data_IF_439565879703
#
_entry.id   IF_439565879703
#
_cell.length_a   1.000
_cell.length_b   1.000
_cell.length_c   1.000
_cell.angle_alpha   90.00
_cell.angle_beta   90.00
_cell.angle_gamma   90.00
#
_symmetry.space_group_name_H-M   'P 1'
#
loop_
_entity.id
_entity.type
_entity.pdbx_description
1 polymer ?
#
# COMPACT_ATOMS: atom_id res chain seq x y z
N UNK A 1 26.42 46.47 14.63
CA UNK A 1 26.55 46.38 16.38
C UNK A 1 25.84 44.93 16.39
N UNK A 2 26.85 43.39 16.43
CA UNK A 2 26.40 42.15 17.06
C UNK A 2 27.00 41.90 17.70
N UNK A 3 26.69 41.67 18.72
CA UNK A 3 27.17 41.10 20.48
C UNK A 3 27.24 39.47 20.20
N UNK A 4 28.08 38.60 19.87
CA UNK A 4 28.33 37.25 20.41
C UNK A 4 29.56 37.60 21.66
N UNK A 5 29.28 36.54 22.37
CA UNK A 5 29.38 36.56 23.61
C UNK A 5 29.99 35.23 24.22
N UNK A 6 31.44 35.34 24.18
CA UNK A 6 32.27 33.35 24.46
C UNK A 6 32.10 33.11 25.53
N UNK A 7 31.77 31.86 25.86
CA UNK A 7 31.83 30.80 27.30
C UNK A 7 33.84 30.88 27.34
N UNK A 8 34.22 30.72 28.77
CA UNK A 8 35.41 30.02 28.96
C UNK A 8 35.00 28.74 30.01
N UNK A 9 35.97 27.48 29.58
CA UNK A 9 35.41 26.71 30.40
C UNK A 9 37.03 26.54 31.56
N UNK A 10 36.79 26.16 32.52
CA UNK A 10 38.32 25.43 33.63
C UNK A 10 37.55 24.84 34.36
N UNK A 11 38.55 23.82 34.49
CA UNK A 11 38.66 22.35 35.49
C UNK A 11 39.71 22.79 36.47
N UNK A 12 39.11 22.15 37.02
CA UNK A 12 39.53 21.31 38.08
C UNK A 12 40.79 21.36 39.13
N UNK A 13 40.77 21.49 40.31
CA UNK A 13 41.64 21.18 41.44
C UNK A 13 41.11 21.11 42.70
N UNK A 14 41.55 20.11 43.41
CA UNK A 14 41.89 19.24 45.05
C UNK A 14 41.09 18.67 45.76
N UNK A 15 41.59 17.33 45.85
CA UNK A 15 41.00 16.17 46.38
C UNK A 15 40.71 16.15 48.10
N UNK A 16 39.96 15.42 48.85
CA UNK A 16 40.22 14.62 49.84
C UNK A 16 40.45 15.68 51.47
N UNK A 17 40.14 15.41 52.52
CA UNK A 17 39.40 14.74 53.58
C UNK A 17 38.14 13.87 54.02
N UNK A 18 38.21 12.64 54.41
CA UNK A 18 37.23 11.99 55.15
C UNK A 18 36.22 12.32 56.26
N UNK A 19 35.31 11.40 56.57
CA UNK A 19 34.73 9.78 56.35
C UNK A 19 33.14 9.80 56.16
N UNK A 20 32.55 9.14 55.63
CA UNK A 20 31.15 8.12 55.87
C UNK A 20 30.37 8.59 57.13
N UNK A 21 28.94 9.21 56.87
CA UNK A 21 28.10 8.42 57.66
C UNK A 21 26.93 9.42 56.70
N UNK A 22 26.01 7.76 56.01
CA UNK A 22 24.78 8.34 55.75
C UNK A 22 24.53 8.03 54.42
N UNK A 23 23.67 6.93 54.28
CA UNK A 23 22.88 6.16 53.27
C UNK A 23 21.66 6.96 52.56
N UNK A 24 22.43 7.86 51.15
CA UNK A 24 20.70 8.69 51.06
C UNK A 24 19.71 7.37 50.85
N UNK A 25 18.39 7.45 51.62
CA UNK A 25 17.73 6.92 51.45
C UNK A 25 16.94 7.71 50.27
N UNK A 26 16.70 6.82 49.16
CA UNK A 26 15.80 7.10 47.74
C UNK A 26 14.86 7.70 48.37
N UNK A 27 14.27 8.92 47.87
CA UNK A 27 12.77 9.39 47.48
C UNK A 27 11.94 8.17 47.41
N UNK A 28 11.06 7.72 48.36
CA UNK A 28 9.70 6.76 47.91
C UNK A 28 9.31 7.61 45.97
N UNK A 29 9.42 6.46 45.00
CA UNK A 29 9.11 6.42 43.91
C UNK A 29 7.13 6.38 44.31
N UNK A 30 6.74 7.45 43.65
CA UNK A 30 5.77 7.38 43.84
C UNK A 30 4.85 5.93 43.07
N UNK A 31 3.63 5.67 43.66
CA UNK A 31 3.01 4.62 43.58
C UNK A 31 2.63 4.96 41.82
N UNK A 32 2.40 4.06 41.11
CA UNK A 32 2.16 4.39 39.61
C UNK A 32 1.39 4.38 39.56
N UNK A 33 0.83 6.01 39.64
CA UNK A 33 -0.74 6.40 39.15
C UNK A 33 -1.17 5.17 38.40
N UNK A 34 -2.03 4.28 38.61
CA UNK A 34 -2.94 3.78 37.82
C UNK A 34 -3.82 5.21 37.10
N UNK A 35 -3.08 5.37 36.21
CA UNK A 35 -4.03 6.50 35.42
C UNK A 35 -4.70 5.53 34.19
N UNK A 36 -5.96 5.48 34.49
CA UNK A 36 -6.99 4.92 34.01
C UNK A 36 -6.73 5.42 31.96
N UNK A 37 -7.20 4.67 31.48
CA UNK A 37 -6.79 4.83 29.81
C UNK A 37 -7.07 6.21 29.24
N UNK A 38 -5.81 7.18 28.88
CA UNK A 38 -5.91 8.28 28.64
C UNK A 38 -7.29 8.13 27.17
N UNK A 39 -8.06 9.07 27.00
CA UNK A 39 -9.04 9.26 26.40
C UNK A 39 -8.72 10.25 24.43
N UNK A 40 -8.76 9.94 23.67
CA UNK A 40 -9.16 10.34 22.53
C UNK A 40 -8.64 12.32 23.03
N UNK A 41 -9.59 12.76 23.71
CA UNK A 41 -9.17 13.85 23.91
C UNK A 41 -7.95 14.39 24.53
N UNK A 42 -7.40 13.82 25.18
CA UNK A 42 -5.65 13.67 25.47
C UNK A 42 -4.50 13.60 24.93
N UNK A 43 -4.56 12.83 23.55
CA UNK A 43 -3.85 12.56 22.66
C UNK A 43 -3.37 13.80 22.53
N UNK A 44 -1.92 13.72 22.17
CA UNK A 44 -1.10 15.01 21.64
C UNK A 44 -1.80 15.04 19.85
N UNK A 45 -1.64 16.32 19.55
CA UNK A 45 -1.88 16.05 18.28
C UNK A 45 -1.76 17.90 17.59
N UNK A 46 -1.81 17.69 16.13
CA UNK A 46 -2.28 19.28 15.86
C UNK A 46 -3.30 20.41 15.85
N UNK A 47 -3.42 21.04 16.56
CA UNK A 47 -5.23 22.05 16.65
C UNK A 47 -5.28 21.78 14.61
N UNK A 48 -6.92 21.47 14.81
CA UNK A 48 -7.26 21.38 13.10
C UNK A 48 -7.05 22.69 12.18
N UNK A 49 -7.30 23.79 13.10
CA UNK A 49 -6.62 24.71 11.95
C UNK A 49 -5.20 24.89 11.50
N UNK A 50 -4.30 24.42 12.16
CA UNK A 50 -3.17 24.17 12.12
C UNK A 50 -2.63 23.15 10.85
N UNK A 51 -3.32 22.29 11.05
CA UNK A 51 -3.72 20.93 10.28
C UNK A 51 -3.88 21.49 8.51
N UNK A 52 -4.82 22.20 9.05
CA UNK A 52 -5.40 22.84 7.93
C UNK A 52 -4.68 23.41 6.91
N UNK A 53 -3.98 24.65 7.92
CA UNK A 53 -2.54 24.89 7.30
C UNK A 53 -1.63 24.71 6.87
N UNK A 54 -1.44 23.51 7.23
CA UNK A 54 0.10 22.71 6.81
C UNK A 54 -0.45 21.87 5.53
N UNK A 55 -1.72 21.39 5.66
CA UNK A 55 -2.45 20.91 4.04
C UNK A 55 -2.71 21.78 3.28
N UNK A 56 -3.06 22.86 3.74
CA UNK A 56 -3.41 23.99 2.13
C UNK A 56 -2.22 24.90 1.48
N UNK A 57 -1.51 24.99 2.91
CA UNK A 57 -0.17 26.27 2.35
C UNK A 57 1.30 25.74 2.73
N UNK A 58 1.96 24.26 2.68
CA UNK A 58 3.10 23.88 2.92
C UNK A 58 3.20 22.63 1.60
N UNK A 59 2.36 22.58 0.72
CA UNK A 59 2.60 21.55 -0.30
C UNK A 59 1.87 20.90 -0.41
N UNK A 60 0.43 20.72 0.24
CA UNK A 60 -0.50 20.24 -0.07
C UNK A 60 -0.56 18.61 0.35
N UNK A 61 -1.63 17.52 -0.18
CA UNK A 61 -1.52 16.14 -0.03
C UNK A 61 -0.11 15.20 -0.83
N UNK A 62 0.68 16.19 -1.64
CA UNK A 62 2.10 15.70 -1.92
C UNK A 62 2.72 15.75 -1.00
N UNK A 63 2.54 15.88 -0.17
CA UNK A 63 3.73 16.57 1.13
C UNK A 63 3.24 15.17 2.72
N UNK A 64 2.15 14.79 2.43
CA UNK A 64 1.31 14.29 3.66
C UNK A 64 1.83 13.15 4.45
N UNK A 65 3.32 12.65 3.32
CA UNK A 65 3.80 11.17 4.35
C UNK A 65 5.60 12.66 5.11
N UNK A 66 5.21 13.39 4.56
CA UNK A 66 6.78 14.67 5.46
C UNK A 66 6.13 15.07 6.71
N UNK A 67 4.56 15.31 6.73
CA UNK A 67 3.59 15.87 7.59
C UNK A 67 3.52 14.54 8.48
N UNK A 68 3.27 13.22 8.43
CA UNK A 68 3.75 11.85 9.26
C UNK A 68 5.21 11.73 10.08
N UNK A 69 6.33 12.06 8.98
CA UNK A 69 7.21 12.21 10.21
C UNK A 69 7.60 13.45 10.98
N UNK A 70 7.16 14.18 10.37
CA UNK A 70 7.49 15.35 11.38
C UNK A 70 6.30 15.22 12.47
N UNK A 71 5.00 14.93 12.26
CA UNK A 71 3.98 14.26 13.01
C UNK A 71 4.57 13.60 14.40
N UNK A 72 5.23 12.24 13.80
CA UNK A 72 5.84 11.48 14.85
C UNK A 72 6.92 12.22 15.58
N UNK A 73 7.85 13.17 15.31
CA UNK A 73 9.07 13.45 15.75
C UNK A 73 9.03 15.06 16.48
N UNK A 74 7.33 14.92 16.55
CA UNK A 74 6.27 16.43 17.34
C UNK A 74 5.72 15.58 18.33
N UNK A 75 5.19 14.67 18.37
CA UNK A 75 4.07 14.31 19.01
C UNK A 75 4.22 12.58 19.42
N UNK A 76 5.46 12.20 19.28
CA UNK A 76 5.42 10.82 19.55
C UNK A 76 4.95 10.08 18.64
N UNK A 77 4.95 8.89 19.05
CA UNK A 77 4.73 7.42 18.40
C UNK A 77 3.00 7.50 18.37
N UNK A 78 2.14 8.13 19.34
CA UNK A 78 1.37 7.93 18.13
C UNK A 78 0.57 9.36 18.99
N UNK A 79 0.31 9.67 18.24
CA UNK A 79 -0.74 11.12 17.62
C UNK A 79 -2.23 11.48 17.10
N UNK A 80 -3.02 12.77 17.35
CA UNK A 80 -4.61 12.58 16.53
C UNK A 80 -4.17 13.46 15.23
N UNK A 81 -4.63 13.19 14.47
CA UNK A 81 -4.87 14.54 12.98
C UNK A 81 -6.40 14.63 12.86
N UNK A 82 -6.93 16.02 12.68
CA UNK A 82 -8.29 15.98 11.95
C UNK A 82 -8.51 16.56 10.84
N UNK A 83 -8.90 16.02 9.93
CA UNK A 83 -9.36 16.74 8.42
C UNK A 83 -10.82 16.56 8.36
N UNK A 84 -11.45 17.70 8.41
CA UNK A 84 -12.72 18.02 8.41
C UNK A 84 -13.22 17.05 9.34
N UNK A 85 -14.33 16.39 9.09
CA UNK A 85 -15.07 15.48 9.92
C UNK A 85 -14.73 14.20 10.49
N UNK A 86 -13.36 13.71 10.19
CA UNK A 86 -12.58 12.86 10.11
C UNK A 86 -11.47 12.90 10.97
N UNK A 87 -11.97 12.32 11.77
CA UNK A 87 -10.44 12.11 13.09
C UNK A 87 -9.38 10.80 12.70
N UNK A 88 -8.30 10.89 12.80
CA UNK A 88 -7.36 9.67 12.23
C UNK A 88 -6.41 9.87 13.28
N UNK A 89 -5.91 8.89 14.03
CA UNK A 89 -5.17 8.59 15.13
C UNK A 89 -4.37 7.89 14.24
N UNK A 90 -2.83 8.58 14.25
CA UNK A 90 -1.52 7.44 13.32
C UNK A 90 -0.77 7.16 14.74
N UNK A 91 -0.12 5.92 14.09
CA UNK A 91 0.33 4.93 15.22
C UNK A 91 1.78 4.40 14.18
N UNK A 92 3.00 5.19 14.77
CA UNK A 92 4.22 4.86 14.16
C UNK A 92 5.03 4.20 14.63
N UNK A 93 5.05 3.03 16.05
CA UNK A 93 5.25 2.48 16.57
C UNK A 93 5.25 0.59 15.92
N UNK A 94 5.89 0.02 15.86
CA UNK A 94 5.57 -1.37 15.57
C UNK A 94 4.92 -2.33 16.52
N UNK A 95 5.08 -2.16 17.75
CA UNK A 95 4.94 -2.70 18.88
C UNK A 95 3.20 -2.04 18.93
N UNK A 96 2.99 -1.18 18.90
CA UNK A 96 1.76 -0.34 18.79
C UNK A 96 0.84 -0.97 17.55
N UNK A 97 1.32 -0.82 16.64
CA UNK A 97 0.57 -1.46 14.96
C UNK A 97 0.15 -3.00 15.57
N UNK A 98 1.12 -3.67 15.81
CA UNK A 98 0.83 -4.94 16.55
C UNK A 98 -0.28 -5.37 17.49
N UNK A 99 -0.65 -4.38 18.58
CA UNK A 99 -1.70 -4.43 19.36
C UNK A 99 -3.09 -3.67 18.56
N UNK A 100 -3.16 -2.86 17.63
CA UNK A 100 -4.01 -2.63 16.67
C UNK A 100 -4.28 -3.54 15.70
N UNK A 101 -3.45 -4.33 15.31
CA UNK A 101 -3.71 -5.57 14.14
C UNK A 101 -4.32 -6.95 15.18
N UNK A 102 -4.03 -6.53 16.10
CA UNK A 102 -4.31 -8.29 17.00
C UNK A 102 -5.78 -7.45 17.73
N UNK A 103 -6.14 -6.37 17.56
CA UNK A 103 -7.77 -6.26 17.88
C UNK A 103 -8.62 -5.90 16.46
N UNK A 104 -8.34 -6.87 14.95
CA UNK A 104 -9.19 -6.02 14.09
C UNK A 104 -9.59 -7.26 13.94
N UNK A 105 -11.30 -6.86 13.59
CA UNK A 105 -12.72 -7.82 13.80
C UNK A 105 -12.21 -8.94 12.36
N UNK A 106 -13.31 -9.78 12.47
CA UNK A 106 -13.05 -10.41 11.33
C UNK A 106 -13.39 -9.60 9.85
N UNK A 107 -13.74 -8.66 9.75
CA UNK A 107 -13.94 -7.59 8.68
C UNK A 107 -13.40 -6.84 8.90
N UNK A 108 -12.28 -6.59 8.92
CA UNK A 108 -11.76 -4.87 8.48
C UNK A 108 -11.91 -4.02 7.66
N UNK A 109 -11.92 -3.19 7.91
CA UNK A 109 -12.53 -1.67 7.28
C UNK A 109 -11.16 -0.51 7.09
N UNK A 110 -11.10 -0.55 5.85
CA UNK A 110 -9.77 0.12 5.40
C UNK A 110 -9.99 1.93 5.62
N UNK A 111 -10.86 1.95 4.74
CA UNK A 111 -11.05 3.56 4.30
C UNK A 111 -12.31 3.52 3.33
N UNK A 112 -13.56 3.98 3.63
CA UNK A 112 -14.85 4.64 2.76
C UNK A 112 -13.67 5.20 1.41
N UNK A 113 -13.76 4.45 1.06
CA UNK A 113 -13.70 5.02 -0.93
C UNK A 113 -14.84 5.13 -1.69
N UNK A 114 -15.38 6.30 -0.62
CA UNK A 114 -16.77 6.63 -1.44
C UNK A 114 -17.42 7.09 -2.48
N UNK A 115 -16.47 7.53 -2.96
CA UNK A 115 -16.66 8.13 -4.51
C UNK A 115 -16.65 6.80 -5.30
N UNK A 116 -15.53 6.19 -4.78
CA UNK A 116 -15.68 4.44 -5.97
C UNK A 116 -16.44 3.74 -5.99
N UNK A 117 -17.36 3.62 -4.49
CA UNK A 117 -18.74 2.87 -4.48
C UNK A 117 -19.97 3.54 -5.12
N UNK A 118 -19.77 5.07 -4.31
CA UNK A 118 -20.93 5.71 -5.27
C UNK A 118 -21.04 5.25 -7.19
N UNK A 119 -19.86 5.55 -7.49
CA UNK A 119 -19.47 5.18 -9.22
C UNK A 119 -20.21 3.65 -9.70
N UNK A 120 -19.77 2.58 -8.64
CA UNK A 120 -20.17 1.37 -8.66
C UNK A 120 -22.09 1.64 -8.84
N UNK A 121 -22.43 2.23 -7.86
CA UNK A 121 -24.01 2.12 -7.37
C UNK A 121 -24.39 2.72 -8.94
N UNK A 122 -23.83 4.41 -8.88
CA UNK A 122 -24.14 4.71 -10.04
C UNK A 122 -24.62 4.04 -11.32
N UNK A 123 -23.73 3.30 -11.76
CA UNK A 123 -23.40 2.39 -13.00
C UNK A 123 -23.93 0.93 -12.55
N UNK A 124 -24.18 0.53 -11.47
CA UNK A 124 -24.54 -0.88 -11.50
C UNK A 124 -23.58 -1.71 -11.68
N UNK A 125 -22.27 -1.61 -10.84
CA UNK A 125 -21.56 -2.52 -11.30
C UNK A 125 -21.25 -3.06 -9.93
N UNK A 126 -20.30 -4.35 -9.59
CA UNK A 126 -20.18 -4.93 -8.44
C UNK A 126 -18.73 -4.54 -7.94
N UNK A 127 -18.92 -4.37 -6.54
CA UNK A 127 -17.73 -3.94 -6.05
C UNK A 127 -17.01 -5.13 -6.02
N UNK A 128 -15.14 -4.33 -6.20
CA UNK A 128 -14.45 -5.86 -6.26
C UNK A 128 -13.53 -5.55 -4.64
N UNK A 129 -12.12 -6.41 -4.51
CA UNK A 129 -11.97 -6.95 -3.11
C UNK A 129 -11.54 -5.41 -2.79
N UNK A 130 -11.34 -4.40 -3.42
CA UNK A 130 -10.65 -3.22 -2.57
C UNK A 130 -12.03 -2.07 -1.97
N UNK A 131 -12.93 -2.18 -2.88
CA UNK A 131 -14.63 -1.46 -2.23
C UNK A 131 -15.49 -2.35 -1.70
N UNK A 132 -15.57 -3.44 -1.65
CA UNK A 132 -16.41 -4.43 -0.77
C UNK A 132 -15.99 -4.67 0.76
N UNK A 133 -16.99 -4.69 1.37
CA UNK A 133 -16.98 -4.46 2.89
C UNK A 133 -17.44 -5.86 3.49
N UNK A 134 -17.26 -5.76 4.84
CA UNK A 134 -18.01 -6.70 5.74
C UNK A 134 -18.05 -8.22 5.17
N UNK A 135 -19.15 -8.99 5.05
CA UNK A 135 -18.88 -10.46 4.62
C UNK A 135 -18.86 -10.51 3.05
N UNK A 136 -19.31 -9.74 2.29
CA UNK A 136 -19.28 -9.69 0.63
C UNK A 136 -17.62 -9.48 0.54
N UNK A 137 -17.14 -8.82 1.32
CA UNK A 137 -15.58 -8.41 1.15
C UNK A 137 -14.64 -10.09 1.41
N UNK A 138 -15.30 -10.68 2.83
CA UNK A 138 -14.77 -12.02 3.44
C UNK A 138 -14.83 -12.92 2.28
N UNK A 139 -16.02 -12.84 1.67
CA UNK A 139 -16.01 -14.43 0.63
C UNK A 139 -15.08 -14.03 -0.15
N UNK A 140 -15.00 -12.48 -1.09
CA UNK A 140 -14.19 -12.43 -2.37
C UNK A 140 -12.39 -12.78 -1.61
N UNK A 141 -12.37 -12.43 -0.67
CA UNK A 141 -10.94 -12.52 0.17
C UNK A 141 -10.48 -13.47 0.27
N UNK A 142 -11.67 -14.65 0.96
CA UNK A 142 -11.18 -15.64 0.93
C UNK A 142 -10.88 -16.68 0.02
N UNK A 143 -11.96 -16.41 -1.58
CA UNK A 143 -11.91 -16.95 -3.07
C UNK A 143 -10.31 -16.65 -3.39
N UNK A 144 -10.15 -14.88 -3.68
CA UNK A 144 -9.00 -14.85 -4.50
C UNK A 144 -7.69 -15.06 -3.38
N UNK A 145 -7.86 -15.01 -2.28
CA UNK A 145 -6.82 -15.95 -1.25
C UNK A 145 -6.02 -16.89 -1.54
N UNK A 146 -7.36 -17.84 -2.22
CA UNK A 146 -6.35 -19.63 -2.29
C UNK A 146 -6.00 -19.55 -3.82
N UNK A 147 -6.42 -18.68 -4.86
CA UNK A 147 -5.75 -18.08 -6.05
C UNK A 147 -4.71 -17.36 -6.30
N UNK A 148 -4.80 -16.51 -5.61
CA UNK A 148 -3.41 -15.95 -5.73
C UNK A 148 -2.56 -15.55 -4.97
N UNK A 149 -2.53 -16.37 -3.28
CA UNK A 149 -1.80 -15.67 -2.22
C UNK A 149 -1.33 -17.45 -1.82
N UNK A 150 -1.78 -18.22 -2.19
CA UNK A 150 -1.20 -19.48 -1.80
C UNK A 150 0.24 -20.19 -2.61
N UNK A 151 1.63 -20.20 -2.57
CA UNK A 151 2.66 -20.76 -2.69
C UNK A 151 2.30 -21.87 -4.20
N UNK A 152 1.40 -22.75 -4.61
CA UNK A 152 1.16 -23.87 -5.67
C UNK A 152 0.59 -23.09 -6.32
N UNK A 153 -0.46 -22.01 -6.15
CA UNK A 153 -1.06 -21.36 -6.91
C UNK A 153 -0.14 -20.04 -7.71
N UNK A 154 0.64 -19.72 -7.14
CA UNK A 154 1.71 -18.43 -7.84
C UNK A 154 2.60 -19.22 -8.21
N UNK A 155 3.00 -20.56 -8.12
CA UNK A 155 3.68 -21.56 -9.01
C UNK A 155 3.20 -21.26 -10.35
N UNK A 156 1.71 -21.43 -10.43
CA UNK A 156 1.20 -21.76 -11.97
C UNK A 156 1.44 -20.11 -12.73
N UNK A 157 1.62 -19.20 -12.31
CA UNK A 157 1.82 -17.73 -12.76
C UNK A 157 3.41 -17.97 -13.04
N UNK A 158 4.13 -18.73 -12.36
CA UNK A 158 5.72 -18.05 -13.05
C UNK A 158 5.57 -18.35 -13.85
N UNK A 159 5.30 -19.24 -15.43
CA UNK A 159 5.83 -19.59 -16.57
C UNK A 159 5.42 -17.74 -17.45
N UNK A 160 4.09 -17.46 -17.18
CA UNK A 160 3.49 -16.29 -18.41
C UNK A 160 4.16 -15.14 -17.66
N UNK A 161 5.03 -15.00 -16.60
CA UNK A 161 5.14 -13.65 -15.95
C UNK A 161 7.06 -13.56 -16.09
N UNK A 162 7.46 -15.45 -16.67
CA UNK A 162 8.92 -15.18 -16.93
C UNK A 162 8.71 -14.93 -18.28
N UNK A 163 7.51 -15.30 -19.27
CA UNK A 163 7.94 -14.52 -20.56
C UNK A 163 7.52 -13.26 -20.62
N UNK A 164 6.35 -12.60 -19.70
CA UNK A 164 6.25 -11.15 -20.10
C UNK A 164 7.96 -10.96 -19.75
N UNK A 165 8.77 -11.30 -18.30
CA UNK A 165 10.25 -10.53 -18.18
C UNK A 165 11.13 -10.85 -19.40
N UNK A 166 11.00 -12.01 -19.88
CA UNK A 166 11.49 -12.48 -21.76
C UNK A 166 11.71 -11.32 -22.17
N UNK A 167 10.32 -10.45 -22.61
CA UNK A 167 9.83 -9.34 -23.54
C UNK A 167 10.57 -8.19 -22.88
N UNK A 168 10.62 -8.03 -21.83
CA UNK A 168 10.79 -6.77 -21.48
C UNK A 168 12.31 -7.00 -21.24
N UNK A 169 13.32 -8.00 -21.34
CA UNK A 169 14.25 -7.60 -21.54
C UNK A 169 14.84 -7.40 -22.78
N UNK A 170 13.94 -7.95 -23.65
CA UNK A 170 14.55 -8.18 -25.36
C UNK A 170 14.01 -5.94 -25.80
N UNK A 171 12.82 -6.00 -25.10
CA UNK A 171 12.64 -4.58 -25.47
C UNK A 171 14.05 -3.74 -25.01
N UNK A 172 14.41 -3.72 -23.29
CA UNK A 172 15.66 -2.76 -22.61
C UNK A 172 16.46 -3.22 -23.69
N UNK A 173 17.13 -4.12 -24.20
CA UNK A 173 18.08 -4.74 -25.04
C UNK A 173 18.22 -4.12 -26.47
N UNK A 174 17.05 -3.77 -27.17
CA UNK A 174 16.96 -2.98 -28.19
C UNK A 174 16.95 -1.61 -28.04
N UNK A 175 16.10 -0.95 -26.82
CA UNK A 175 16.57 0.46 -26.73
C UNK A 175 17.68 0.50 -26.44
N UNK A 176 18.33 0.01 -25.73
CA UNK A 176 19.79 0.34 -25.01
C UNK A 176 21.24 -0.12 -26.45
N UNK A 177 20.40 -0.67 -27.39
CA UNK A 177 21.33 -1.02 -28.76
C UNK A 177 21.20 -0.16 -29.31
N UNK A 178 19.99 0.54 -29.52
CA UNK A 178 19.73 1.65 -30.62
C UNK A 178 20.23 2.76 -29.91
N UNK A 179 20.43 3.27 -28.79
CA UNK A 179 20.58 4.63 -28.13
C UNK A 179 22.04 4.75 -28.51
N UNK A 180 23.00 6.07 -28.75
CA UNK A 180 24.09 6.20 -28.99
C UNK A 180 25.02 5.84 -28.01
N UNK A 181 24.50 5.85 -26.61
CA UNK A 181 25.55 5.96 -25.08
C UNK A 181 24.88 4.34 -24.65
N UNK A 182 24.29 3.76 -25.28
CA UNK A 182 24.04 2.38 -24.84
C UNK A 182 23.27 2.45 -23.49
N UNK A 183 22.35 3.54 -23.50
CA UNK A 183 21.20 3.80 -22.37
C UNK A 183 20.16 3.67 -22.56
N UNK A 184 19.16 3.36 -21.97
CA UNK A 184 17.45 2.87 -22.05
C UNK A 184 17.07 4.62 -21.10
N UNK A 185 16.54 5.06 -21.76
CA UNK A 185 15.69 6.38 -21.24
C UNK A 185 14.43 5.57 -20.94
N UNK A 186 14.28 6.45 -19.86
CA UNK A 186 12.81 6.66 -18.99
C UNK A 186 12.59 5.02 -18.18
N UNK A 187 13.19 4.27 -17.74
CA UNK A 187 12.72 3.06 -17.38
C UNK A 187 11.90 2.65 -16.62
N UNK A 188 11.25 4.16 -15.89
CA UNK A 188 10.26 3.76 -14.80
C UNK A 188 9.03 3.93 -15.65
N UNK A 189 9.22 3.91 -16.56
CA UNK A 189 7.79 4.35 -17.79
C UNK A 189 7.89 2.79 -18.85
N UNK A 190 9.08 2.43 -18.74
CA UNK A 190 9.30 0.54 -18.97
C UNK A 190 8.45 -0.30 -18.37
N UNK A 191 8.78 -0.02 -17.23
CA UNK A 191 8.37 -0.37 -15.76
C UNK A 191 7.02 -0.73 -15.76
N UNK A 192 6.83 0.86 -16.03
CA UNK A 192 5.30 1.05 -16.04
C UNK A 192 4.07 -0.19 -17.18
N UNK A 193 4.62 -0.51 -18.50
CA UNK A 193 3.97 -1.12 -19.34
C UNK A 193 4.42 -2.58 -19.52
N UNK A 194 5.53 -2.81 -18.37
CA UNK A 194 5.92 -4.17 -18.11
C UNK A 194 4.58 -4.89 -16.39
N UNK A 195 4.44 -3.73 -15.85
CA UNK A 195 3.36 -4.17 -14.81
C UNK A 195 1.98 -4.61 -15.27
N UNK A 196 1.64 -3.72 -16.29
CA UNK A 196 0.75 -3.37 -17.26
C UNK A 196 0.29 -4.95 -17.71
N UNK A 197 1.25 -5.65 -18.47
CA UNK A 197 1.40 -6.75 -19.46
C UNK A 197 1.64 -7.77 -18.07
N UNK A 198 2.26 -7.60 -17.13
CA UNK A 198 2.64 -8.68 -16.67
C UNK A 198 1.09 -9.29 -15.73
N UNK A 199 0.18 -7.87 -14.65
CA UNK A 199 -0.44 -8.13 -14.18
C UNK A 199 -1.92 -8.81 -15.39
N UNK A 200 -1.77 -8.00 -16.58
CA UNK A 200 -2.60 -8.54 -17.14
C UNK A 200 -2.30 -10.29 -17.94
N UNK A 201 -1.09 -10.97 -17.59
CA UNK A 201 -0.93 -12.29 -18.13
C UNK A 201 -1.38 -13.17 -16.77
N UNK A 202 -1.29 -12.02 -15.95
CA UNK A 202 -1.95 -13.50 -14.58
C UNK A 202 -3.50 -13.30 -15.26
N UNK A 203 -4.01 -12.17 -15.12
CA UNK A 203 -5.57 -12.01 -15.05
C UNK A 203 -6.29 -12.74 -15.67
N UNK A 204 -5.72 -12.62 -17.17
CA UNK A 204 -6.74 -13.34 -18.93
C UNK A 204 -5.81 -13.66 -19.56
N UNK A 205 -4.57 -14.37 -18.96
CA UNK A 205 -3.60 -15.24 -20.12
C UNK A 205 -3.36 -14.64 -21.44
N UNK A 206 -3.65 -13.09 -21.55
CA UNK A 206 -3.91 -12.40 -22.89
C UNK A 206 -2.33 -11.33 -22.87
N UNK A 207 -1.59 -11.00 -24.11
CA UNK A 207 -0.97 -10.14 -24.10
C UNK A 207 -1.33 -8.79 -24.62
N UNK A 208 -1.36 -7.73 -23.65
CA UNK A 208 -1.54 -6.71 -23.72
C UNK A 208 -0.76 -6.12 -25.30
N UNK A 209 0.39 -6.32 -25.27
CA UNK A 209 1.22 -5.77 -26.38
C UNK A 209 1.83 -4.47 -26.13
N UNK A 210 2.05 -4.36 -24.41
CA UNK A 210 2.62 -3.02 -24.05
C UNK A 210 4.44 -3.22 -24.06
N UNK A 211 4.67 -4.03 -24.14
CA UNK A 211 6.29 -4.49 -24.69
C UNK A 211 6.69 -4.55 -25.89
N UNK A 212 6.13 -4.55 -27.08
CA UNK A 212 5.72 -4.41 -28.59
C UNK A 212 6.31 -3.16 -29.11
N UNK A 213 7.24 -2.88 -29.97
CA UNK A 213 7.65 -1.76 -30.38
C UNK A 213 6.47 -0.65 -30.67
N UNK A 214 5.35 -0.74 -30.98
CA UNK A 214 4.00 0.25 -31.16
C UNK A 214 2.54 -0.09 -30.28
N UNK A 215 2.85 0.46 -29.19
CA UNK A 215 1.67 0.35 -27.94
C UNK A 215 0.14 0.43 -28.61
N UNK A 216 -0.32 -0.45 -28.50
CA UNK A 216 -2.02 -0.20 -29.02
C UNK A 216 -2.49 0.84 -28.23
N UNK A 217 -3.09 1.40 -28.74
CA UNK A 217 -3.85 3.06 -28.81
C UNK A 217 -5.19 2.78 -27.10
N UNK A 218 -5.51 1.89 -27.12
CA UNK A 218 -6.49 1.20 -26.04
C UNK A 218 -5.65 1.31 -24.71
N UNK A 219 -4.52 0.60 -24.80
CA UNK A 219 -3.65 0.28 -23.47
C UNK A 219 -2.94 1.42 -23.44
N UNK A 220 -2.87 2.66 -23.83
CA UNK A 220 -2.18 3.88 -23.52
C UNK A 220 -3.16 4.57 -23.15
N UNK A 221 -4.75 4.93 -23.56
CA UNK A 221 -5.70 5.04 -23.21
C UNK A 221 -6.37 4.66 -21.76
N UNK A 222 -5.93 3.34 -21.78
CA UNK A 222 -6.08 2.84 -20.51
C UNK A 222 -5.21 3.36 -19.35
N UNK A 223 -3.98 3.22 -19.48
CA UNK A 223 -2.95 4.04 -18.66
C UNK A 223 -3.39 5.39 -18.32
N UNK A 224 -3.45 6.24 -19.04
CA UNK A 224 -4.38 7.53 -19.09
C UNK A 224 -5.34 7.85 -18.39
N UNK A 225 -6.26 6.86 -18.11
CA UNK A 225 -7.44 6.59 -17.58
C UNK A 225 -7.06 6.20 -16.24
N UNK A 226 -6.09 5.71 -15.62
CA UNK A 226 -5.62 5.20 -14.38
C UNK A 226 -4.94 6.72 -13.74
N UNK A 227 -4.22 7.01 -14.36
CA UNK A 227 -3.35 8.60 -13.94
C UNK A 227 -4.83 9.34 -14.09
N UNK A 228 -5.85 9.68 -14.52
CA UNK A 228 -6.79 10.65 -14.71
C UNK A 228 -7.56 10.09 -13.32
N UNK A 229 -7.91 9.24 -13.19
CA UNK A 229 -8.65 8.09 -12.13
C UNK A 229 -8.27 8.73 -10.59
N UNK A 230 -6.91 8.26 -10.55
CA UNK A 230 -6.43 8.46 -8.89
C UNK A 230 -6.10 10.16 -8.72
N UNK A 231 -5.49 11.29 -9.77
CA UNK A 231 -6.07 12.67 -9.24
C UNK A 231 -7.68 12.89 -9.37
N UNK A 232 -8.45 12.54 -9.98
CA UNK A 232 -9.44 12.49 -10.07
C UNK A 232 -10.33 11.71 -8.34
N UNK A 233 -9.94 10.95 -8.15
CA UNK A 233 -10.60 10.62 -6.76
C UNK A 233 -9.70 11.27 -5.81
N UNK A 234 -8.92 11.67 -5.31
CA UNK A 234 -8.30 13.01 -4.58
C UNK A 234 -9.01 14.48 -4.33
N UNK A 235 -9.50 14.30 -5.78
CA UNK A 235 -9.90 15.93 -6.05
C UNK A 235 -11.59 15.66 -5.41
N UNK A 236 -12.34 14.13 -6.02
CA UNK A 236 -13.58 14.04 -5.58
C UNK A 236 -14.07 13.60 -4.16
N UNK A 237 -12.75 13.12 -3.45
CA UNK A 237 -12.90 12.95 -1.75
C UNK A 237 -12.42 13.67 -0.94
N UNK A 238 -11.94 14.76 -1.30
CA UNK A 238 -11.68 16.28 -0.73
C UNK A 238 -12.80 17.35 -0.93
N UNK A 239 -13.81 16.94 -1.82
CA UNK A 239 -15.03 17.80 -2.61
C UNK A 239 -16.41 17.48 -1.63
N UNK A 240 -16.98 18.20 -0.78
CA UNK A 240 -18.34 17.51 -0.39
C UNK A 240 -19.52 17.21 -1.45
N UNK A 241 -20.45 15.88 -1.16
CA UNK A 241 -21.32 15.96 -2.04
C UNK A 241 -22.31 16.94 -2.84
N UNK A 242 -22.85 17.83 -2.17
CA UNK A 242 -23.43 18.92 -2.70
C UNK A 242 -22.61 19.72 -3.52
N UNK A 243 -21.24 19.77 -3.32
CA UNK A 243 -20.64 21.10 -4.12
C UNK A 243 -19.88 19.89 -5.48
N UNK A 244 -20.36 18.57 -5.89
CA UNK A 244 -20.24 18.19 -6.80
C UNK A 244 -21.86 17.91 -7.69
N UNK A 245 -22.90 18.67 -7.20
CA UNK A 245 -23.85 19.43 -7.99
C UNK A 245 -23.52 20.56 -8.70
N UNK A 246 -22.46 21.24 -8.62
CA UNK A 246 -22.19 23.01 -8.59
C UNK A 246 -20.37 22.52 -9.44
N UNK A 247 -19.86 21.84 -9.70
CA UNK A 247 -18.67 21.82 -10.52
C UNK A 247 -19.06 19.89 -10.75
N UNK A 248 -20.02 19.96 -11.73
CA UNK A 248 -20.08 18.26 -12.10
C UNK A 248 -18.66 17.67 -12.68
N UNK A 249 -17.96 18.75 -13.97
CA UNK A 249 -16.72 18.21 -14.39
C UNK A 249 -15.53 17.20 -13.93
N UNK A 250 -15.02 17.35 -12.47
CA UNK A 250 -14.84 16.51 -11.95
C UNK A 250 -15.20 14.94 -11.63
N UNK A 251 -16.51 15.34 -11.30
CA UNK A 251 -17.25 13.91 -11.34
C UNK A 251 -17.43 12.87 -12.45
N UNK A 252 -17.74 13.65 -13.57
CA UNK A 252 -17.67 13.12 -14.53
C UNK A 252 -16.48 12.72 -15.52
N UNK A 253 -15.46 13.31 -15.57
CA UNK A 253 -13.64 13.00 -15.86
C UNK A 253 -13.73 11.67 -14.93
N UNK A 254 -13.95 11.53 -14.10
CA UNK A 254 -13.80 10.28 -12.71
C UNK A 254 -14.55 9.39 -13.26
N UNK A 255 -16.26 9.66 -13.92
CA UNK A 255 -16.76 8.45 -14.40
C UNK A 255 -16.12 8.00 -15.52
N UNK A 256 -15.92 8.88 -16.60
CA UNK A 256 -15.74 8.56 -17.89
C UNK A 256 -14.43 7.87 -17.91
N UNK A 257 -13.14 7.77 -16.93
CA UNK A 257 -12.18 6.98 -16.62
C UNK A 257 -12.48 5.70 -15.96
N UNK A 258 -13.51 5.61 -15.14
CA UNK A 258 -13.85 4.65 -14.86
C UNK A 258 -14.35 3.86 -15.68
N UNK A 259 -15.74 4.56 -16.76
CA UNK A 259 -16.33 3.79 -17.44
C UNK A 259 -15.04 2.99 -18.42
N UNK A 260 -14.34 3.77 -19.19
CA UNK A 260 -12.84 3.34 -19.86
C UNK A 260 -12.73 1.90 -19.64
N UNK A 261 -11.84 1.98 -17.99
CA UNK A 261 -11.46 0.74 -17.43
C UNK A 261 -12.00 -0.30 -17.30
N UNK A 262 -13.65 -0.29 -17.13
CA UNK A 262 -14.08 -1.22 -16.74
C UNK A 262 -14.61 -2.04 -18.06
N UNK A 263 -14.91 -0.98 -19.69
CA UNK A 263 -15.11 -1.64 -20.72
C UNK A 263 -13.99 -1.93 -21.24
N UNK A 264 -12.21 -1.78 -21.16
CA UNK A 264 -11.00 -2.54 -21.37
C UNK A 264 -11.10 -4.01 -20.52
N UNK A 265 -11.12 -3.75 -19.01
CA UNK A 265 -11.18 -5.17 -18.30
C UNK A 265 -12.26 -6.08 -18.77
N UNK A 266 -13.48 -5.86 -19.20
CA UNK A 266 -14.48 -6.46 -20.04
C UNK A 266 -14.42 -6.87 -21.04
N UNK A 267 -13.94 -6.51 -22.21
CA UNK A 267 -13.62 -6.62 -23.19
C UNK A 267 -12.82 -7.81 -23.58
N UNK A 268 -11.67 -7.94 -22.41
CA UNK A 268 -10.48 -8.75 -22.04
C UNK A 268 -11.08 -10.06 -21.41
N UNK A 269 -11.97 -9.87 -20.71
CA UNK A 269 -12.74 -11.05 -19.82
C UNK A 269 -13.57 -11.66 -20.91
N UNK A 270 -14.37 -11.11 -21.50
CA UNK A 270 -15.49 -11.75 -22.40
C UNK A 270 -14.57 -12.37 -23.27
N UNK A 271 -13.65 -11.60 -23.92
CA UNK A 271 -12.78 -12.82 -25.10
C UNK A 271 -12.58 -14.16 -24.34
N UNK A 272 -11.84 -14.03 -22.91
CA UNK A 272 -11.07 -14.83 -22.46
C UNK A 272 -11.92 -15.87 -22.32
N UNK A 273 -13.20 -15.65 -21.53
CA UNK A 273 -14.10 -16.47 -21.20
C UNK A 273 -14.74 -17.07 -22.95
N UNK A 274 -15.08 -16.33 -23.99
CA UNK A 274 -15.22 -16.82 -25.03
C UNK A 274 -14.23 -18.12 -25.85
N UNK A 275 -13.43 -17.67 -25.48
CA UNK A 275 -11.95 -18.48 -25.78
C UNK A 275 -12.12 -20.04 -24.96
N UNK A 276 -12.46 -19.90 -23.59
CA UNK A 276 -11.80 -20.86 -23.03
C UNK A 276 -13.32 -21.94 -23.12
N UNK A 277 -14.73 -21.45 -23.71
CA UNK A 277 -15.60 -22.11 -24.23
C UNK A 277 -15.92 -23.10 -25.61
N UNK A 278 -14.67 -22.16 -26.14
CA UNK A 278 -14.60 -23.14 -28.06
C UNK A 278 -13.51 -23.99 -27.83
N UNK A 279 -12.46 -23.57 -27.32
CA UNK A 279 -11.16 -24.95 -27.34
C UNK A 279 -11.02 -25.54 -25.84
N UNK A 280 -11.96 -25.85 -25.00
CA UNK A 280 -11.85 -26.70 -23.72
C UNK A 280 -10.27 -26.04 -23.49
N UNK A 281 -10.23 -26.10 -22.33
CA UNK A 281 -8.95 -25.51 -21.50
C UNK A 281 -7.93 -26.80 -20.78
N UNK A 282 -6.82 -26.72 -21.48
CA UNK A 282 -5.72 -27.53 -20.81
C UNK A 282 -5.67 -26.62 -19.41
N UNK A 283 -5.49 -27.86 -18.53
CA UNK A 283 -5.33 -27.35 -17.26
C UNK A 283 -3.71 -26.49 -16.83
N UNK A 284 -2.97 -25.91 -17.41
CA UNK A 284 -1.99 -25.82 -17.06
C UNK A 284 -1.61 -23.69 -18.04
N UNK A 285 -2.36 -22.96 -18.47
CA UNK A 285 -2.75 -22.28 -18.44
C UNK A 285 -4.06 -21.35 -17.68
N UNK A 286 -4.66 -21.78 -17.08
CA UNK A 286 -5.39 -21.19 -16.28
C UNK A 286 -5.22 -19.72 -15.48
N UNK A 287 -5.74 -18.66 -16.25
CA UNK A 287 -5.80 -17.48 -15.26
C UNK A 287 -6.66 -17.10 -14.20
N UNK A 288 -6.22 -16.11 -13.66
CA UNK A 288 -7.72 -15.63 -12.91
C UNK A 288 -9.12 -16.02 -12.87
N UNK A 289 -9.26 -15.10 -14.38
CA UNK A 289 -10.39 -15.33 -14.60
C UNK A 289 -10.99 -16.58 -15.18
N UNK A 290 -10.31 -17.79 -15.76
CA UNK A 290 -11.05 -19.08 -15.77
C UNK A 290 -11.48 -20.00 -14.12
N UNK A 291 -10.65 -19.63 -13.47
CA UNK A 291 -10.72 -19.66 -11.81
C UNK A 291 -12.23 -19.69 -11.30
N UNK A 292 -12.48 -18.00 -11.64
CA UNK A 292 -13.58 -17.63 -11.16
C UNK A 292 -14.75 -18.06 -11.74
N UNK A 293 -14.73 -18.30 -12.87
CA UNK A 293 -15.59 -18.85 -14.11
C UNK A 293 -15.83 -19.94 -13.56
N UNK A 294 -15.09 -20.58 -13.23
CA UNK A 294 -15.16 -22.50 -12.61
C UNK A 294 -16.01 -22.38 -11.12
N UNK A 295 -15.81 -21.43 -10.01
CA UNK A 295 -15.72 -21.42 -9.11
C UNK A 295 -17.57 -20.90 -9.36
N UNK A 296 -18.11 -20.78 -10.47
CA UNK A 296 -19.56 -20.23 -10.94
C UNK A 296 -19.71 -18.36 -10.08
N UNK A 297 -18.53 -17.94 -9.97
CA UNK A 297 -18.98 -16.08 -9.62
C UNK A 297 -19.42 -15.75 -10.51
N UNK A 298 -20.69 -15.08 -10.27
CA UNK A 298 -21.36 -14.10 -11.03
C UNK A 298 -20.61 -12.93 -11.73
N UNK A 299 -20.33 -13.31 -13.21
CA UNK A 299 -19.86 -12.65 -14.15
C UNK A 299 -20.03 -10.80 -13.53
N UNK A 300 -20.23 -9.88 -13.15
CA UNK A 300 -20.55 -9.20 -12.87
C UNK A 300 -19.70 -8.64 -11.78
N UNK A 301 -19.15 -9.79 -10.47
CA UNK A 301 -18.63 -9.59 -9.70
C UNK A 301 -17.27 -9.94 -10.27
N UNK A 302 -17.01 -10.76 -11.48
CA UNK A 302 -15.92 -11.05 -11.89
C UNK A 302 -15.23 -9.84 -12.41
N UNK A 303 -16.08 -8.97 -13.18
CA UNK A 303 -15.62 -7.44 -13.94
C UNK A 303 -14.72 -6.88 -12.79
N UNK A 304 -15.62 -6.59 -11.44
CA UNK A 304 -15.39 -5.69 -10.64
C UNK A 304 -14.64 -5.96 -9.92
N UNK A 305 -14.07 -7.78 -9.55
CA UNK A 305 -12.61 -7.88 -8.96
C UNK A 305 -11.46 -7.66 -9.75
N UNK A 306 -11.67 -8.30 -11.66
CA UNK A 306 -10.89 -7.97 -12.10
C UNK A 306 -9.98 -6.65 -12.47
N UNK A 307 -10.81 -5.78 -12.71
CA UNK A 307 -10.51 -4.33 -12.70
C UNK A 307 -10.00 -3.79 -11.63
N UNK A 308 -10.51 -4.25 -10.49
CA UNK A 308 -9.37 -3.67 -9.45
C UNK A 308 -8.01 -4.21 -9.26
N UNK A 309 -8.18 -5.43 -9.42
CA UNK A 309 -6.66 -5.89 -9.75
C UNK A 309 -6.17 -5.55 -10.18
N UNK A 310 -6.09 -5.45 -11.71
CA UNK A 310 -5.28 -4.91 -12.70
C UNK A 310 -5.01 -3.68 -12.40
N UNK A 311 -5.87 -2.62 -11.96
CA UNK A 311 -5.94 -1.30 -11.02
C UNK A 311 -4.15 -1.32 -10.46
N UNK A 312 -4.58 -2.14 -9.65
CA UNK A 312 -3.46 -2.69 -8.65
C UNK A 312 -2.17 -2.95 -8.59
N UNK A 313 -2.18 -3.97 -9.58
CA UNK A 313 -1.10 -4.55 -10.22
C UNK A 313 -0.07 -3.59 -10.82
N UNK A 314 -0.09 -2.28 -11.51
CA UNK A 314 0.25 -1.59 -12.07
C UNK A 314 1.60 -0.37 -11.90
N UNK A 315 0.91 0.35 -11.25
CA UNK A 315 1.45 1.16 -10.22
C UNK A 315 2.29 0.87 -9.26
N UNK A 316 2.18 -0.01 -8.58
CA UNK A 316 2.86 -0.74 -7.32
C UNK A 316 4.16 -1.73 -7.29
N UNK A 317 3.85 -2.44 -8.85
CA UNK A 317 4.99 -3.20 -9.48
C UNK A 317 6.23 -2.23 -9.87
N UNK A 318 6.01 -1.52 -10.94
CA UNK A 318 6.40 -0.64 -11.50
C UNK A 318 7.65 0.20 -10.92
N UNK A 319 6.59 0.71 -9.69
CA UNK A 319 7.68 1.85 -8.75
C UNK A 319 8.11 1.21 -7.77
N UNK A 320 8.04 -0.21 -7.12
CA UNK A 320 8.96 -1.14 -6.12
C UNK A 320 10.13 -1.32 -7.39
N UNK A 321 10.19 -1.93 -8.29
CA UNK A 321 11.05 -2.24 -9.62
C UNK A 321 12.06 -0.52 -9.56
N UNK A 322 11.54 0.33 -10.11
CA UNK A 322 12.44 1.84 -10.06
C UNK A 322 13.20 2.15 -8.97
N UNK A 323 12.59 1.59 -7.61
CA UNK A 323 13.21 2.41 -6.15
C UNK A 323 14.46 1.23 -6.22
N UNK A 324 13.98 -0.31 -6.41
CA UNK A 324 15.14 -1.23 -6.40
C UNK A 324 15.99 -0.72 -7.37
N UNK A 325 16.21 -0.71 -8.71
CA UNK A 325 17.28 -1.07 -9.27
C UNK A 325 17.99 0.91 -8.55
N UNK A 326 17.13 1.78 -8.27
CA UNK A 326 17.81 2.98 -7.99
C UNK A 326 18.75 2.82 -6.83
N UNK A 327 18.38 2.00 -5.69
CA UNK A 327 18.92 1.77 -4.72
C UNK A 327 20.03 1.21 -5.21
N UNK A 328 20.05 -0.03 -5.62
CA UNK A 328 20.86 -0.80 -6.41
C UNK A 328 22.31 -0.27 -6.78
N UNK A 329 21.99 0.95 -7.73
CA UNK A 329 22.82 1.79 -8.40
C UNK A 329 23.94 2.43 -7.70
N UNK A 330 22.96 2.54 -6.52
CA UNK A 330 24.09 3.28 -5.36
C UNK A 330 24.95 2.84 -4.04
N UNK A 331 23.98 1.00 -4.33
CA UNK A 331 25.04 0.55 -3.46
C UNK A 331 25.86 -0.64 -4.08
N UNK A 332 26.82 -0.65 -5.24
CA UNK A 332 27.36 -1.73 -6.06
C UNK A 332 27.88 -3.00 -5.00
N UNK A 333 28.23 -2.48 -4.15
CA UNK A 333 29.11 -3.42 -3.29
C UNK A 333 27.50 -4.61 -3.18
N UNK A 334 26.29 -4.21 -2.71
CA UNK A 334 25.15 -5.26 -2.68
C UNK A 334 24.88 -5.54 -4.02
N UNK A 335 25.08 -4.76 -4.84
CA UNK A 335 24.47 -5.58 -6.29
C UNK A 335 25.64 -6.32 -6.78
N UNK A 336 26.45 -6.46 -6.51
CA UNK A 336 27.91 -7.25 -6.59
C UNK A 336 27.59 -8.50 -6.01
N UNK A 337 27.49 -8.77 -4.54
CA UNK A 337 26.89 -9.97 -4.14
C UNK A 337 25.52 -10.07 -4.55
N UNK A 338 24.59 -9.80 -5.03
CA UNK A 338 23.44 -10.22 -5.02
C UNK A 338 23.45 -10.67 -6.38
N UNK A 339 24.28 -10.54 -7.24
CA UNK A 339 24.29 -11.00 -8.16
C UNK A 339 25.21 -12.15 -8.66
N UNK A 340 26.14 -12.67 -7.09
CA UNK A 340 26.68 -13.49 -7.07
C UNK A 340 25.95 -15.01 -6.54
N UNK A 341 24.58 -14.12 -5.45
CA UNK A 341 23.91 -15.03 -4.86
C UNK A 341 23.09 -15.70 -6.32
N UNK A 342 22.91 -14.71 -7.05
CA UNK A 342 21.66 -15.15 -8.38
C UNK A 342 22.74 -15.86 -9.60
N UNK A 343 23.86 -15.88 -9.62
CA UNK A 343 24.87 -16.46 -10.36
C UNK A 343 24.87 -18.15 -9.46
N UNK A 344 25.06 -18.17 -8.64
CA UNK A 344 25.11 -19.42 -7.74
C UNK A 344 23.75 -20.32 -7.30
N UNK A 345 22.51 -19.11 -7.09
CA UNK A 345 21.78 -20.13 -7.56
C UNK A 345 20.34 -20.61 -8.20
N UNK A 346 20.69 -19.82 -9.93
CA UNK A 346 20.28 -20.01 -11.21
C UNK A 346 20.98 -20.14 -12.51
N UNK A 347 22.18 -20.75 -12.14
CA UNK A 347 23.07 -20.93 -13.22
C UNK A 347 22.67 -19.98 -14.30
N UNK A 348 23.79 -20.26 -15.36
CA UNK A 348 23.99 -19.21 -16.51
C UNK A 348 22.45 -19.69 -17.34
N UNK A 349 21.15 -19.62 -17.18
CA UNK A 349 20.10 -19.32 -17.69
C UNK A 349 19.03 -20.36 -17.55
N UNK A 350 19.20 -20.52 -16.06
CA UNK A 350 17.71 -21.26 -15.72
C UNK A 350 16.59 -19.99 -15.78
N UNK A 351 15.30 -20.53 -16.07
CA UNK A 351 13.72 -19.60 -15.42
C UNK A 351 13.49 -19.68 -14.05
N UNK A 352 13.11 -19.22 -13.35
CA UNK A 352 13.35 -18.77 -11.96
C UNK A 352 12.32 -19.71 -11.47
N UNK A 353 12.60 -21.55 -11.07
CA UNK A 353 12.01 -21.79 -10.18
C UNK A 353 11.37 -21.64 -9.08
N UNK A 354 10.22 -22.47 -8.59
CA UNK A 354 10.30 -22.38 -6.90
C UNK A 354 11.05 -22.83 -6.13
N UNK A 355 11.61 -23.54 -6.47
CA UNK A 355 12.85 -24.17 -5.26
C UNK A 355 14.00 -23.62 -5.24
N UNK A 356 14.23 -22.78 -6.66
CA UNK A 356 15.44 -21.57 -6.46
C UNK A 356 15.45 -20.63 -5.81
N UNK A 357 14.19 -20.15 -5.77
CA UNK A 357 13.08 -18.61 -4.91
C UNK A 357 13.69 -19.05 -3.38
N UNK A 358 13.80 -20.10 -2.87
CA UNK A 358 14.02 -20.34 -1.46
C UNK A 358 15.69 -20.32 -1.34
N UNK A 359 16.39 -20.33 -2.17
CA UNK A 359 17.88 -20.17 -2.26
C UNK A 359 18.44 -18.47 -2.16
N UNK A 360 17.60 -17.44 -2.32
CA UNK A 360 17.94 -16.41 -2.86
C UNK A 360 17.95 -15.46 -1.63
N UNK A 361 17.81 -15.20 -0.50
CA UNK A 361 17.70 -15.01 1.07
C UNK A 361 17.98 -13.38 0.44
N UNK A 362 19.06 -13.05 -0.27
CA UNK A 362 19.55 -11.65 -0.95
C UNK A 362 18.63 -10.93 -1.12
N UNK A 363 18.43 -11.56 -1.86
CA UNK A 363 16.98 -10.85 -3.41
C UNK A 363 15.95 -10.80 -2.30
N UNK A 364 15.47 -12.05 -1.40
CA UNK A 364 14.45 -11.50 -0.45
C UNK A 364 14.02 -10.12 0.82
N UNK A 365 15.51 -9.91 0.79
CA UNK A 365 16.54 -8.93 2.04
C UNK A 365 15.95 -7.22 1.43
N UNK A 366 16.70 -7.70 -0.16
CA UNK A 366 16.66 -6.46 -0.93
C UNK A 366 15.30 -5.98 -1.39
N UNK A 367 14.06 -6.98 -1.55
CA UNK A 367 13.00 -5.95 -2.04
C UNK A 367 12.62 -5.74 -0.53
N UNK A 368 12.69 -6.44 0.52
CA UNK A 368 12.00 -6.06 1.85
C UNK A 368 12.65 -4.54 1.98
N UNK A 369 13.88 -4.25 2.16
CA UNK A 369 14.39 -2.85 2.28
C UNK A 369 14.15 -1.87 1.29
N UNK A 370 13.96 -2.36 -0.09
CA UNK A 370 13.25 -1.27 -1.04
C UNK A 370 12.30 -0.73 -0.34
N UNK A 371 10.79 -1.73 -0.26
CA UNK A 371 9.27 -2.02 0.32
C UNK A 371 9.71 -1.02 2.07
N UNK A 372 10.84 -1.14 2.40
CA UNK A 372 11.00 -0.27 3.57
C UNK A 372 11.57 1.34 3.30
N UNK A 373 12.11 1.21 2.38
CA UNK A 373 12.70 3.20 2.14
C UNK A 373 11.95 3.67 0.73
N UNK A 374 12.24 2.86 -0.18
CA UNK A 374 11.08 2.92 -1.25
C UNK A 374 9.50 3.31 -0.90
N UNK A 375 9.18 4.43 -0.90
CA UNK A 375 8.16 5.11 -0.72
C UNK A 375 7.16 4.52 -1.80
N UNK A 376 6.25 3.41 -1.11
CA UNK A 376 4.82 2.76 -1.75
C UNK A 376 3.78 4.10 -1.19
N UNK A 377 2.71 4.05 -2.03
CA UNK A 377 1.64 4.71 -1.73
C UNK A 377 1.31 5.22 -0.57
N UNK A 378 2.65 6.21 -0.27
CA UNK A 378 2.16 6.53 1.15
C UNK A 378 0.22 7.34 1.89
N UNK A 379 -0.19 7.36 0.88
CA UNK A 379 -2.05 7.55 1.35
C UNK A 379 -2.24 6.02 1.87
N UNK A 380 -1.77 4.76 1.43
CA UNK A 380 -2.04 3.62 2.47
C UNK A 380 -1.01 3.12 3.23
N UNK A 381 -1.11 4.34 4.40
CA UNK A 381 -1.17 3.04 5.50
C UNK A 381 -2.42 2.17 6.06
N UNK A 382 -1.47 1.03 6.31
CA UNK A 382 -2.94 0.02 7.23
C UNK A 382 -4.14 1.32 8.35
N UNK A 383 -5.12 1.88 7.46
CA UNK A 383 -5.89 2.22 8.36
C UNK A 383 -6.95 0.89 8.08
N UNK A 384 -7.35 0.95 9.83
CA UNK A 384 -8.30 0.19 10.78
C UNK A 384 -9.39 0.87 11.08
N UNK A 385 -10.66 1.16 10.56
CA UNK A 385 -12.18 1.95 10.98
C UNK A 385 -12.28 0.41 12.38
N UNK A 386 -12.19 1.10 13.24
CA UNK A 386 -12.81 0.11 14.71
C UNK A 386 -14.20 -0.22 14.99
N UNK A 387 -14.30 -1.14 15.06
CA UNK A 387 -16.55 -1.04 15.08
C UNK A 387 -16.46 -1.16 16.34
N UNK A 388 -14.90 -1.37 17.09
CA UNK A 388 -15.11 -1.82 18.91
C UNK A 388 -13.92 -0.62 19.28
N UNK A 389 -14.03 -0.83 20.61
CA UNK A 389 -13.12 0.23 21.44
C UNK A 389 -11.49 -0.53 21.53
N UNK A 390 -10.37 0.15 20.53
CA UNK A 390 -9.33 -0.36 20.37
C UNK A 390 -8.16 0.31 21.58
N UNK A 391 -7.59 -0.87 22.16
CA UNK A 391 -6.64 0.20 23.11
C UNK A 391 -5.25 -0.01 22.56
N UNK A 392 -4.62 0.95 23.09
CA UNK A 392 -3.07 1.27 22.40
C UNK A 392 -1.79 1.73 23.45
N UNK A 393 -1.02 1.10 23.70
CA UNK A 393 -0.04 1.39 24.70
C UNK A 393 0.20 0.62 25.82
N UNK A 394 0.98 1.39 27.03
CA UNK A 394 1.29 0.26 28.24
C UNK A 394 -0.16 -0.12 28.80
N UNK A 395 -1.69 0.92 28.95
CA UNK A 395 -2.85 0.20 29.40
C UNK A 395 -3.54 -0.65 28.69
N UNK A 396 -2.94 -1.17 27.66
CA UNK A 396 -3.65 -2.50 26.54
C UNK A 396 -3.83 -3.63 27.45
N UNK A 397 -2.82 -4.13 28.65
CA UNK A 397 -2.64 -4.99 28.98
C UNK A 397 -3.14 -5.42 30.87
N UNK A 398 -4.48 -4.50 31.03
CA UNK A 398 -5.54 -4.50 31.94
C UNK A 398 -6.50 -4.86 31.68
N UNK A 399 -6.76 -5.77 31.39
CA UNK A 399 -8.44 -6.51 30.74
C UNK A 399 -8.89 -7.50 31.42
N UNK A 400 -8.41 -8.56 32.41
CA UNK A 400 -8.80 -9.22 33.06
C UNK A 400 -10.11 -9.26 33.66
N UNK A 401 -11.26 -10.26 33.16
CA UNK A 401 -11.97 -10.77 34.14
C UNK A 401 -12.81 -9.99 34.87
N UNK A 402 -14.08 -8.96 34.90
CA UNK A 402 -14.55 -9.13 35.60
C UNK A 402 -16.23 -8.76 34.96
N UNK A 403 -17.27 -9.75 35.33
CA UNK A 403 -18.76 -9.56 34.32
C UNK A 403 -19.40 -8.73 34.99
N UNK A 404 -20.05 -7.86 34.00
CA UNK A 404 -20.92 -6.69 34.49
C UNK A 404 -22.31 -6.65 33.68
N UNK A 405 -23.50 -7.26 33.90
CA UNK A 405 -24.35 -7.14 32.80
C UNK A 405 -25.16 -5.91 32.46
N UNK A 406 -25.85 -5.49 31.53
CA UNK A 406 -25.83 -4.30 30.72
C UNK A 406 -26.82 -3.23 31.64
N UNK A 407 -26.46 -2.44 31.95
CA UNK A 407 -27.34 -1.20 32.83
C UNK A 407 -27.29 -0.80 31.37
N UNK A 408 -28.74 0.23 30.94
CA UNK A 408 -28.34 0.80 29.80
C UNK A 408 -28.32 2.34 30.03
N UNK A 409 -28.13 3.01 28.98
CA UNK A 409 -28.21 4.81 28.90
C UNK A 409 -26.98 5.19 29.11
N UNK A 410 -26.70 5.63 27.72
CA UNK A 410 -24.83 6.43 27.73
C UNK A 410 -24.48 6.52 26.41
N UNK A 411 -23.91 8.41 26.44
CA UNK A 411 -23.48 8.45 25.23
C UNK A 411 -22.72 7.65 24.69
N UNK A 412 -22.33 7.82 23.33
CA UNK A 412 -20.95 7.31 22.48
C UNK A 412 -19.70 8.10 22.48
N UNK A 413 -18.86 7.57 22.72
CA UNK A 413 -17.57 8.15 22.58
C UNK A 413 -16.73 7.32 23.90
N UNK A 414 -15.94 5.91 23.59
CA UNK A 414 -14.41 6.47 23.60
C UNK A 414 -13.78 4.84 22.12
N UNK A 415 -13.59 5.11 21.10
CA UNK A 415 -12.49 4.55 20.51
C UNK A 415 -12.53 5.05 19.18
#
# INVERSE_FOLDING_TARGET
MPQSLRLPARAALLSRCLPELGVPRQPPVPPAATRGPRSLAEMPGPSPAAFLYDLLCRGGLRRLHELQVEGRARYGPVWKASFGPILTVHVAEAGLIEQVLRQEGDFPVRSHLSSWKDYRVCRGHACGLLTAEGEEWQRLRRLLGRLLLRPRAVEGYGGPVADVVGDLLRRLQRQRDRHPQHLVPDLAAEFYKFGLEGISSVLFASRLGCLEQEVPRDTETFIRSINTMFVMTLLTMAMPKPLHRLFPKPWQTFCEAWDYMFAFAKGHIDRRVAEAAEHGEPAEQMCLTDHLAREKVPMKTIYGNVTELLLAGVDTISSTLSWSLYELARHPGVQAALHRELAAAFGTGCSPSATALGKVPLLRAVVKETLRWGRGPHLAGHQVVADADVAVGDDAGVGGDDGVEPGGGGGRGVL
#
